data_IF_626590382335
#
_entry.id   IF_626590382335
#
_cell.length_a   1.000
_cell.length_b   1.000
_cell.length_c   1.000
_cell.angle_alpha   90.00
_cell.angle_beta   90.00
_cell.angle_gamma   90.00
#
_symmetry.space_group_name_H-M   'P 1'
#
loop_
_entity.id
_entity.type
_entity.pdbx_description
1 polymer ?
#
# COMPACT_ATOMS: atom_id res chain seq x y z
N UNK A 1 60.13 -1.74 -34.62
CA UNK A 1 59.29 -2.47 -34.31
C UNK A 1 58.71 -1.16 -33.72
N UNK A 2 56.90 -1.71 -33.71
CA UNK A 2 56.43 -0.27 -33.75
C UNK A 2 54.81 -1.69 -33.45
N UNK A 3 54.77 -2.27 -31.65
CA UNK A 3 53.81 -2.71 -31.30
C UNK A 3 52.78 -1.80 -31.29
N UNK A 4 51.14 -2.22 -31.53
CA UNK A 4 50.23 -1.96 -31.74
C UNK A 4 49.59 -2.09 -30.05
N UNK A 5 48.47 -0.49 -30.13
CA UNK A 5 47.95 -0.28 -29.10
C UNK A 5 47.02 -1.59 -28.98
N UNK A 6 46.14 -1.82 -27.56
CA UNK A 6 45.40 -2.78 -27.02
C UNK A 6 44.88 -2.29 -26.05
N UNK A 7 43.66 -1.55 -26.40
CA UNK A 7 42.66 -0.89 -25.58
C UNK A 7 42.00 -2.34 -24.37
N UNK A 8 42.07 -2.40 -23.56
CA UNK A 8 41.63 -3.47 -22.37
C UNK A 8 40.17 -2.81 -22.03
N UNK A 9 39.09 -2.39 -23.02
CA UNK A 9 38.16 -2.39 -22.76
C UNK A 9 37.48 -3.76 -21.40
N UNK A 10 37.72 -3.29 -20.57
CA UNK A 10 37.33 -3.94 -19.30
C UNK A 10 35.56 -4.29 -18.96
N UNK A 11 35.08 -4.80 -19.44
CA UNK A 11 33.53 -4.85 -19.47
C UNK A 11 33.60 -5.50 -18.09
N UNK A 12 33.54 -5.05 -16.87
CA UNK A 12 32.66 -6.26 -16.07
C UNK A 12 31.85 -5.88 -16.19
N UNK A 13 31.45 -7.29 -16.09
CA UNK A 13 30.51 -8.13 -16.36
C UNK A 13 29.86 -7.88 -14.73
N UNK A 14 28.65 -7.36 -15.26
CA UNK A 14 27.28 -7.01 -14.16
C UNK A 14 26.74 -8.44 -13.77
N UNK A 15 27.26 -9.21 -13.02
CA UNK A 15 26.90 -10.68 -12.76
C UNK A 15 25.31 -10.52 -12.00
N UNK A 16 24.51 -10.71 -12.78
CA UNK A 16 22.87 -10.93 -12.99
C UNK A 16 22.39 -11.90 -12.44
N UNK A 17 22.91 -12.13 -10.76
CA UNK A 17 22.62 -13.35 -10.20
C UNK A 17 20.73 -13.33 -11.05
N UNK A 18 20.57 -14.79 -11.05
CA UNK A 18 19.30 -15.37 -11.45
C UNK A 18 18.58 -14.75 -10.20
N UNK A 19 18.04 -14.06 -10.33
CA UNK A 19 16.56 -13.49 -9.44
C UNK A 19 15.63 -14.64 -9.84
N UNK A 20 15.53 -15.95 -9.12
CA UNK A 20 14.42 -16.60 -9.27
C UNK A 20 13.17 -16.37 -9.43
N UNK A 21 12.35 -15.85 -10.13
CA UNK A 21 10.68 -15.12 -9.84
C UNK A 21 10.24 -16.21 -9.71
N UNK A 22 10.19 -16.36 -7.68
CA UNK A 22 9.39 -17.32 -7.45
C UNK A 22 7.75 -16.66 -7.56
N UNK A 23 7.21 -17.12 -8.94
CA UNK A 23 5.39 -17.16 -8.99
C UNK A 23 4.39 -17.18 -7.72
N UNK A 24 4.50 -18.09 -6.87
CA UNK A 24 4.15 -18.08 -5.80
C UNK A 24 3.93 -16.37 -4.84
N UNK A 25 5.43 -16.01 -4.80
CA UNK A 25 5.61 -14.60 -3.82
C UNK A 25 5.14 -13.64 -4.53
N UNK A 26 5.24 -13.55 -6.17
CA UNK A 26 4.89 -12.61 -7.38
C UNK A 26 3.23 -12.21 -6.85
N UNK A 27 2.44 -13.56 -7.07
CA UNK A 27 1.06 -13.77 -7.00
C UNK A 27 0.81 -13.30 -5.34
N UNK A 28 1.50 -13.21 -4.06
CA UNK A 28 1.09 -13.37 -2.91
C UNK A 28 1.33 -10.86 -3.02
N UNK A 29 2.77 -10.63 -3.37
CA UNK A 29 2.98 -9.26 -3.50
C UNK A 29 1.62 -9.02 -4.22
N UNK A 30 1.47 -9.21 -5.44
CA UNK A 30 0.24 -8.68 -6.23
C UNK A 30 -1.11 -8.62 -5.50
N UNK A 31 -0.86 -9.71 -4.89
CA UNK A 31 -3.12 -9.84 -3.93
C UNK A 31 -2.48 -8.44 -2.56
N UNK A 32 -1.30 -8.97 -2.13
CA UNK A 32 -1.02 -7.71 -0.99
C UNK A 32 -0.90 -5.96 -1.74
N UNK A 33 -0.52 -5.78 -2.85
CA UNK A 33 -0.50 -4.79 -3.43
C UNK A 33 -1.99 -4.38 -4.45
N UNK A 34 -2.67 -5.59 -4.12
CA UNK A 34 -4.27 -5.24 -4.85
C UNK A 34 -4.35 -4.52 -6.28
N UNK A 35 -3.20 -4.70 -7.03
CA UNK A 35 -3.52 -3.77 -8.23
C UNK A 35 -4.08 -4.97 -9.73
N UNK A 36 -4.04 -6.07 -9.32
CA UNK A 36 -4.80 -6.78 -10.30
C UNK A 36 -6.16 -7.38 -10.10
N UNK A 37 -7.09 -6.79 -11.02
CA UNK A 37 -8.58 -7.32 -11.06
C UNK A 37 -9.34 -5.86 -10.25
N UNK A 38 -8.78 -4.39 -10.16
CA UNK A 38 -9.24 -3.52 -9.41
C UNK A 38 -10.10 -2.86 -10.66
N UNK A 39 -11.21 -2.31 -10.19
CA UNK A 39 -11.90 -1.14 -11.43
C UNK A 39 -10.88 0.13 -11.16
N UNK A 40 -10.54 1.27 -12.17
CA UNK A 40 -9.67 2.52 -12.35
C UNK A 40 -9.78 3.02 -11.30
N UNK A 41 -10.37 2.98 -10.24
CA UNK A 41 -10.36 4.03 -9.10
C UNK A 41 -10.41 3.45 -7.68
N UNK A 42 -10.75 2.08 -7.41
CA UNK A 42 -9.63 1.19 -6.81
C UNK A 42 -8.11 1.29 -6.64
N UNK A 43 -7.75 0.97 -8.41
CA UNK A 43 -6.45 1.09 -8.50
C UNK A 43 -5.83 2.04 -8.07
N UNK A 44 -6.20 3.39 -8.22
CA UNK A 44 -5.41 4.29 -8.02
C UNK A 44 -5.46 4.38 -6.69
N UNK A 45 -6.11 4.28 -5.82
CA UNK A 45 -6.11 4.07 -3.81
C UNK A 45 -5.37 2.98 -3.77
N UNK A 46 -5.06 1.75 -4.45
CA UNK A 46 -4.40 0.48 -4.35
C UNK A 46 -3.28 1.52 -4.14
N UNK A 47 -2.55 1.80 -5.63
CA UNK A 47 -1.47 2.46 -6.23
C UNK A 47 -1.14 3.44 -4.46
N UNK A 48 -2.02 4.63 -4.44
CA UNK A 48 -1.55 5.65 -3.48
C UNK A 48 -1.50 4.71 -1.91
N UNK A 49 -1.90 3.76 -1.91
CA UNK A 49 -1.69 2.89 -0.80
C UNK A 49 -0.60 2.25 -0.41
N UNK A 50 0.09 1.43 -1.38
CA UNK A 50 1.65 1.36 -2.36
C UNK A 50 2.15 1.88 -1.74
N UNK A 51 2.42 2.96 -2.45
CA UNK A 51 2.95 4.50 -2.30
C UNK A 51 3.16 4.51 -0.88
N UNK A 52 2.18 5.37 -0.46
CA UNK A 52 2.73 5.37 1.33
C UNK A 52 3.31 4.77 2.12
N UNK A 53 2.97 2.74 1.81
CA UNK A 53 3.69 2.17 2.51
C UNK A 53 5.02 2.24 2.44
N UNK A 54 5.64 2.77 0.77
CA UNK A 54 6.92 2.82 0.78
C UNK A 54 7.66 4.21 1.39
N UNK A 55 6.89 4.66 1.78
CA UNK A 55 7.21 5.91 2.18
C UNK A 55 7.29 7.86 1.67
N UNK A 56 6.61 7.26 0.44
CA UNK A 56 6.19 8.48 -0.03
C UNK A 56 4.87 9.32 0.85
N UNK A 57 4.45 10.62 0.63
CA UNK A 57 3.56 10.98 1.11
C UNK A 57 2.53 11.52 0.94
N UNK A 58 1.51 10.57 1.71
CA UNK A 58 -0.27 10.87 0.75
C UNK A 58 -0.91 12.07 0.28
N UNK A 59 -1.38 12.34 -0.36
CA UNK A 59 -1.89 13.26 -0.51
C UNK A 59 -3.05 14.38 -0.45
N UNK A 60 -3.23 15.34 -0.41
CA UNK A 60 -3.83 16.55 0.75
C UNK A 60 -5.38 16.44 0.63
N UNK A 61 -5.68 15.62 1.20
CA UNK A 61 -7.29 15.96 2.05
C UNK A 61 -8.48 17.48 1.21
N UNK A 62 -9.24 17.32 0.76
CA UNK A 62 -9.86 18.60 0.86
C UNK A 62 -10.26 19.47 1.57
N UNK A 63 -10.15 20.57 1.32
CA UNK A 63 -10.27 21.98 1.95
C UNK A 63 -11.71 21.77 2.12
N UNK A 64 -12.82 21.40 3.40
CA UNK A 64 -13.99 21.42 3.98
C UNK A 64 -14.45 22.19 5.08
N UNK A 65 -15.43 22.52 5.21
CA UNK A 65 -15.69 24.11 6.31
C UNK A 65 -15.30 22.77 7.37
N UNK A 66 -14.89 23.64 8.28
CA UNK A 66 -15.18 22.83 9.79
C UNK A 66 -15.72 22.39 10.58
N UNK A 67 -17.11 23.04 10.56
CA UNK A 67 -18.43 22.37 11.15
C UNK A 67 -18.68 21.09 10.55
N UNK A 68 -18.89 21.33 9.25
CA UNK A 68 -18.92 19.66 8.53
C UNK A 68 -18.11 18.71 8.94
N UNK A 69 -16.92 19.22 8.82
CA UNK A 69 -15.77 18.41 9.12
C UNK A 69 -16.08 17.53 11.21
N UNK A 70 -16.22 18.28 11.71
CA UNK A 70 -16.57 18.24 13.34
C UNK A 70 -17.44 16.84 13.24
N UNK A 71 -19.02 17.39 12.21
CA UNK A 71 -20.11 17.03 12.14
C UNK A 71 -19.58 15.18 11.37
N UNK A 72 -19.04 15.03 10.50
CA UNK A 72 -18.32 13.87 9.78
C UNK A 72 -17.41 13.26 10.93
N UNK A 73 -16.81 13.72 11.43
CA UNK A 73 -15.91 12.80 12.67
C UNK A 73 -17.16 12.18 13.85
N UNK A 74 -18.12 13.41 14.00
CA UNK A 74 -18.93 12.69 14.79
C UNK A 74 -19.58 11.27 14.73
N UNK A 75 -20.03 11.65 13.18
CA UNK A 75 -20.43 10.44 12.59
C UNK A 75 -20.01 9.20 12.56
N UNK A 76 -18.54 9.07 12.36
CA UNK A 76 -18.13 8.32 11.97
C UNK A 76 -17.56 7.68 13.35
N UNK A 77 -17.56 8.13 14.33
CA UNK A 77 -17.65 7.78 15.54
C UNK A 77 -18.91 7.01 16.18
N UNK A 78 -19.72 7.22 15.72
CA UNK A 78 -21.28 6.80 16.18
C UNK A 78 -21.25 5.15 15.35
N UNK A 79 -20.93 5.73 13.99
CA UNK A 79 -20.54 4.33 13.20
C UNK A 79 -20.01 3.15 13.30
N UNK A 80 -18.65 4.05 14.14
CA UNK A 80 -17.91 2.35 14.74
C UNK A 80 -18.17 2.06 16.11
N UNK A 81 -19.00 2.39 16.70
CA UNK A 81 -19.48 2.28 17.96
C UNK A 81 -20.73 1.09 17.55
N UNK A 82 -21.54 1.61 17.20
CA UNK A 82 -22.68 0.97 16.18
C UNK A 82 -22.18 -0.44 15.52
N UNK A 83 -21.21 -0.24 14.67
CA UNK A 83 -20.66 -1.78 14.13
C UNK A 83 -19.62 -2.38 14.55
N UNK A 84 -18.97 -1.82 16.20
CA UNK A 84 -18.91 -2.51 17.30
C UNK A 84 -20.13 -3.35 17.89
N UNK A 85 -20.95 -2.54 18.45
CA UNK A 85 -22.14 -3.48 18.77
C UNK A 85 -22.43 -4.51 18.19
N UNK A 86 -22.77 -4.19 17.06
CA UNK A 86 -23.32 -5.36 15.88
C UNK A 86 -22.56 -6.67 16.10
N UNK A 87 -20.74 -6.45 15.74
CA UNK A 87 -19.93 -7.05 16.25
C UNK A 87 -20.30 -8.00 17.34
N UNK A 88 -20.37 -7.71 18.50
CA UNK A 88 -20.41 -7.99 19.35
C UNK A 88 -21.37 -9.27 19.85
N UNK A 89 -22.81 -8.60 18.81
CA UNK A 89 -23.99 -9.48 19.28
C UNK A 89 -23.81 -10.47 18.26
N UNK A 90 -23.05 -10.43 17.20
CA UNK A 90 -22.91 -11.20 16.09
C UNK A 90 -21.40 -12.53 16.58
N UNK A 91 -20.93 -12.41 17.59
CA UNK A 91 -20.26 -13.33 18.60
C UNK A 91 -19.02 -13.17 17.92
N UNK A 92 -18.25 -12.16 17.25
CA UNK A 92 -17.43 -11.88 16.60
C UNK A 92 -16.05 -10.85 17.91
N UNK A 93 -15.18 -11.23 18.07
CA UNK A 93 -14.41 -11.26 18.22
C UNK A 93 -13.80 -9.82 18.51
N UNK A 94 -13.84 -8.27 19.40
CA UNK A 94 -13.66 -7.35 19.33
C UNK A 94 -12.02 -6.87 19.28
N UNK A 95 -12.32 -5.85 18.16
CA UNK A 95 -11.01 -5.40 17.53
C UNK A 95 -10.49 -4.24 18.42
N UNK A 96 -9.44 -4.59 19.03
CA UNK A 96 -8.41 -3.41 19.49
C UNK A 96 -8.36 -2.56 18.43
N UNK A 97 -8.85 -0.76 18.90
CA UNK A 97 -8.97 0.88 18.52
C UNK A 97 -7.30 0.59 17.35
N UNK A 98 -6.20 0.19 18.12
CA UNK A 98 -5.19 0.47 17.55
C UNK A 98 -4.91 -0.56 15.87
N UNK A 99 -5.91 -1.42 16.47
CA UNK A 99 -6.05 -2.07 14.99
C UNK A 99 -6.70 -1.89 13.88
N UNK A 100 -7.77 -1.18 14.30
CA UNK A 100 -9.02 -0.57 13.48
C UNK A 100 -8.04 0.68 12.44
N UNK A 101 -7.33 1.49 13.50
CA UNK A 101 -7.25 2.38 12.68
C UNK A 101 -5.59 2.45 11.82
N UNK A 102 -4.68 0.87 11.86
CA UNK A 102 -3.97 0.18 10.93
C UNK A 102 -4.76 -0.08 9.25
N UNK A 103 -6.08 -0.84 9.60
CA UNK A 103 -7.07 -1.08 8.58
C UNK A 103 -7.40 -0.17 7.42
N UNK A 104 -8.13 1.41 8.39
CA UNK A 104 -8.19 2.36 7.64
C UNK A 104 -7.34 3.56 7.13
N UNK A 105 -6.04 3.01 7.56
CA UNK A 105 -4.53 3.33 6.42
C UNK A 105 -4.01 2.59 5.01
#
# INVERSE_FOLDING_TARGET
MRKEKKDKKNKEKVKKSKIEFDLKKAKMEVLQLGLKGLASDEKEDATVRMLTKLGAKPPKNKAVNYKEFLAKKQSEKQNLLKEQEMRKLFGGKLIKRSQIDKKKM
#
